data_IF_214937578909
#
_entry.id   IF_214937578909
#
_cell.length_a   1.000
_cell.length_b   1.000
_cell.length_c   1.000
_cell.angle_alpha   90.00
_cell.angle_beta   90.00
_cell.angle_gamma   90.00
#
_symmetry.space_group_name_H-M   'P 1'
#
loop_
_entity.id
_entity.type
_entity.pdbx_description
1 polymer ?
#
# COMPACT_ATOMS: atom_id res chain seq x y z
N UNK A 1 33.17 0.80 2.81
CA UNK A 1 32.13 1.57 3.89
C UNK A 1 31.68 0.40 5.18
N UNK A 2 32.32 0.94 6.35
CA UNK A 2 31.26 0.25 7.21
C UNK A 2 30.10 0.71 7.61
N UNK A 3 29.70 -0.62 8.03
CA UNK A 3 28.07 -0.73 8.00
C UNK A 3 27.43 0.17 9.10
N UNK A 4 28.13 0.36 10.04
CA UNK A 4 27.94 2.07 11.15
C UNK A 4 27.92 3.02 10.30
N UNK A 5 29.21 3.59 9.99
CA UNK A 5 29.44 5.12 8.85
C UNK A 5 27.67 4.59 7.75
N UNK A 6 27.53 3.59 7.41
CA UNK A 6 26.28 3.78 6.61
C UNK A 6 24.87 3.90 7.34
N UNK A 7 25.00 3.64 8.39
CA UNK A 7 23.97 3.53 9.72
C UNK A 7 23.53 5.67 10.40
N UNK A 8 24.71 5.66 10.57
CA UNK A 8 24.82 7.05 10.91
C UNK A 8 24.66 7.71 9.73
N UNK A 9 24.71 7.62 8.67
CA UNK A 9 24.81 8.75 7.42
C UNK A 9 22.77 8.29 7.05
N UNK A 10 22.51 7.52 7.01
CA UNK A 10 20.60 6.71 7.23
C UNK A 10 20.04 7.89 7.92
N UNK A 11 20.87 7.83 9.36
CA UNK A 11 19.67 8.39 10.05
C UNK A 11 19.74 10.01 10.00
N UNK A 12 20.91 10.37 9.74
CA UNK A 12 21.63 12.03 9.25
C UNK A 12 20.26 12.35 8.36
N UNK A 13 20.41 11.20 6.95
CA UNK A 13 19.56 11.76 6.13
C UNK A 13 18.14 12.10 6.39
N UNK A 14 17.95 11.24 7.52
CA UNK A 14 15.99 10.63 7.90
C UNK A 14 15.95 12.24 8.74
N UNK A 15 16.83 12.51 9.41
CA UNK A 15 16.47 13.45 10.27
C UNK A 15 16.22 14.85 9.53
N UNK A 16 17.25 15.40 8.61
CA UNK A 16 16.98 16.46 7.27
C UNK A 16 15.83 16.41 6.78
N UNK A 17 15.12 15.03 6.02
CA UNK A 17 13.85 14.52 5.30
C UNK A 17 12.89 15.30 6.81
N UNK A 18 12.85 14.90 7.64
CA UNK A 18 11.93 15.67 8.81
C UNK A 18 11.83 16.66 9.13
N UNK A 19 13.15 17.75 8.88
CA UNK A 19 12.84 18.96 9.26
C UNK A 19 12.37 19.43 8.19
N UNK A 20 12.97 19.26 6.67
CA UNK A 20 11.95 19.82 5.20
C UNK A 20 10.78 19.63 5.10
N UNK A 21 10.40 18.17 5.91
CA UNK A 21 9.23 17.78 5.67
C UNK A 21 8.18 18.76 6.62
N UNK A 22 8.90 19.50 7.73
CA UNK A 22 8.31 20.39 8.88
C UNK A 22 7.90 21.58 8.18
N UNK A 23 9.20 21.93 7.54
CA UNK A 23 9.13 23.39 7.01
C UNK A 23 7.84 23.71 5.98
N UNK A 24 7.72 22.09 5.28
CA UNK A 24 6.69 21.91 4.15
C UNK A 24 5.26 22.06 4.67
N UNK A 25 4.77 21.21 5.82
CA UNK A 25 3.90 21.86 6.55
C UNK A 25 3.68 22.63 7.38
N UNK A 26 4.31 23.99 7.16
CA UNK A 26 4.15 25.15 8.15
C UNK A 26 3.82 24.76 9.43
N UNK A 27 5.13 23.84 9.83
CA UNK A 27 5.45 23.83 11.53
C UNK A 27 5.91 24.83 11.76
N UNK A 28 5.17 25.99 13.09
CA UNK A 28 6.12 27.01 13.71
C UNK A 28 7.09 26.46 14.15
N UNK A 29 8.40 26.92 13.76
CA UNK A 29 9.64 26.93 14.24
C UNK A 29 9.74 27.01 16.11
N UNK A 30 8.65 27.63 17.08
CA UNK A 30 8.58 27.78 18.24
C UNK A 30 8.23 26.08 18.55
N UNK A 31 8.09 25.24 17.83
CA UNK A 31 7.23 24.13 18.51
C UNK A 31 8.31 22.99 18.73
N UNK A 32 7.87 22.30 20.01
CA UNK A 32 9.09 21.57 20.93
C UNK A 32 9.81 20.51 20.04
N UNK A 33 9.33 20.26 18.92
CA UNK A 33 9.14 19.50 17.46
C UNK A 33 10.84 19.50 17.14
N UNK A 34 10.89 21.06 16.82
CA UNK A 34 11.74 21.26 15.89
C UNK A 34 13.27 21.39 17.56
N UNK A 35 13.20 21.85 18.80
CA UNK A 35 13.99 21.31 19.13
C UNK A 35 14.67 20.10 19.51
N UNK A 36 13.66 18.90 19.20
CA UNK A 36 13.91 17.31 19.76
C UNK A 36 14.92 17.38 17.84
N UNK A 37 14.46 17.72 17.24
CA UNK A 37 15.08 17.69 15.80
C UNK A 37 17.01 17.89 16.04
N UNK A 38 16.86 19.32 16.46
CA UNK A 38 18.08 19.93 16.99
C UNK A 38 18.78 19.26 17.44
N UNK A 39 18.26 18.90 18.74
CA UNK A 39 18.95 17.99 20.12
C UNK A 39 19.54 16.72 18.77
N UNK A 40 18.42 15.97 18.44
CA UNK A 40 19.09 15.22 17.75
C UNK A 40 19.81 14.97 16.70
N UNK A 41 20.49 16.28 15.61
CA UNK A 41 21.03 16.30 14.50
C UNK A 41 22.96 16.76 15.47
N UNK A 42 22.90 17.75 17.27
CA UNK A 42 23.82 16.94 18.06
C UNK A 42 24.68 15.70 17.94
N UNK A 43 23.54 14.93 18.19
CA UNK A 43 23.72 12.87 18.78
C UNK A 43 24.58 12.68 17.41
N UNK A 44 23.71 12.90 16.60
CA UNK A 44 24.19 12.31 14.64
C UNK A 44 25.15 13.14 14.50
N UNK A 45 25.74 13.81 15.18
CA UNK A 45 27.06 15.00 14.39
C UNK A 45 27.87 14.05 15.35
N UNK A 46 27.90 13.65 16.71
CA UNK A 46 28.95 13.09 17.63
C UNK A 46 29.26 12.20 17.58
N UNK A 47 28.03 11.15 17.19
CA UNK A 47 28.44 9.70 17.02
C UNK A 47 29.24 9.59 15.00
N UNK A 48 28.63 10.74 14.64
CA UNK A 48 29.57 10.83 13.25
C UNK A 48 31.14 11.01 13.26
N UNK A 49 31.43 12.00 14.81
CA UNK A 49 32.62 11.51 14.77
C UNK A 49 33.63 11.06 15.69
N UNK A 50 33.10 9.98 16.68
CA UNK A 50 33.25 8.79 17.32
C UNK A 50 32.45 7.86 16.77
N UNK A 51 33.25 6.74 16.57
CA UNK A 51 32.51 5.25 16.14
C UNK A 51 32.63 4.19 17.62
N UNK A 52 32.39 4.70 18.88
CA UNK A 52 32.13 3.86 20.07
C UNK A 52 31.00 3.00 20.13
N UNK A 53 30.79 1.75 20.15
CA UNK A 53 29.24 1.03 20.57
C UNK A 53 28.82 1.71 21.65
N UNK A 54 28.88 2.07 22.33
CA UNK A 54 27.97 3.00 23.13
C UNK A 54 27.09 4.38 22.83
N UNK A 55 28.30 4.73 21.43
CA UNK A 55 27.58 5.90 21.22
C UNK A 55 26.48 5.52 20.10
N UNK A 56 26.90 4.85 19.63
CA UNK A 56 25.86 4.04 18.92
C UNK A 56 25.08 3.67 19.17
N UNK A 57 25.22 2.45 20.30
CA UNK A 57 23.33 2.32 20.91
C UNK A 57 22.86 3.17 21.38
N UNK A 58 23.26 4.33 21.63
CA UNK A 58 23.00 5.88 22.51
C UNK A 58 22.35 6.49 21.11
N UNK A 59 22.85 6.10 19.95
CA UNK A 59 21.79 6.53 18.86
C UNK A 59 20.63 6.09 18.21
N UNK A 60 20.83 4.82 18.13
CA UNK A 60 19.79 3.59 17.93
C UNK A 60 18.50 3.80 18.71
N UNK A 61 19.28 4.29 20.29
CA UNK A 61 18.51 4.21 20.90
C UNK A 61 17.40 5.53 20.92
N UNK A 62 17.95 6.50 20.91
CA UNK A 62 17.41 7.98 20.30
C UNK A 62 16.76 8.13 18.85
N UNK A 63 17.30 7.34 18.59
CA UNK A 63 16.07 7.39 17.08
C UNK A 63 15.26 6.60 17.35
N UNK A 64 14.76 5.63 17.75
CA UNK A 64 13.67 4.53 17.68
C UNK A 64 12.33 5.91 19.10
N UNK A 65 13.27 6.71 20.06
CA UNK A 65 12.59 7.65 21.10
C UNK A 65 12.24 8.80 19.98
N UNK A 66 13.11 9.55 19.35
CA UNK A 66 12.66 10.30 18.21
C UNK A 66 11.49 9.87 17.45
N UNK A 67 11.56 9.02 16.73
CA UNK A 67 10.78 8.19 15.73
C UNK A 67 9.07 8.18 16.38
N UNK A 68 9.20 7.08 17.60
CA UNK A 68 7.94 7.33 18.36
C UNK A 68 7.20 8.85 19.02
N UNK A 69 8.09 9.78 18.80
CA UNK A 69 7.68 11.00 19.68
C UNK A 69 7.46 11.58 18.53
N UNK A 70 7.40 11.67 17.16
CA UNK A 70 7.15 12.47 16.07
C UNK A 70 5.73 11.23 15.83
N UNK A 71 5.72 9.79 15.54
CA UNK A 71 4.57 9.29 15.22
C UNK A 71 3.49 10.14 16.40
N UNK A 72 3.86 10.33 17.59
CA UNK A 72 2.81 10.75 19.11
C UNK A 72 2.23 11.96 18.55
N UNK A 73 3.16 13.52 17.99
CA UNK A 73 2.72 14.29 17.99
C UNK A 73 2.33 14.70 16.47
N UNK A 74 2.25 13.66 15.17
CA UNK A 74 1.51 13.40 13.93
C UNK A 74 -0.01 13.30 14.15
N UNK A 75 0.71 12.02 15.35
CA UNK A 75 -1.06 11.54 15.88
C UNK A 75 -2.03 12.37 16.47
N UNK A 76 -1.00 13.18 17.27
CA UNK A 76 -1.73 14.54 18.05
C UNK A 76 -2.10 15.17 17.58
N UNK A 77 -1.33 15.91 16.35
CA UNK A 77 -2.03 16.86 15.35
C UNK A 77 -3.02 16.46 14.13
N UNK A 78 -3.09 15.10 13.81
CA UNK A 78 -3.83 14.27 13.21
C UNK A 78 -5.60 14.25 13.79
N UNK A 79 -5.24 14.50 14.89
CA UNK A 79 -6.92 14.80 16.04
C UNK A 79 -7.57 16.16 16.07
N UNK A 80 -6.07 17.18 15.52
CA UNK A 80 -7.27 18.59 15.68
C UNK A 80 -6.85 19.51 14.62
N UNK A 81 -6.73 19.12 13.20
CA UNK A 81 -7.08 19.53 11.84
C UNK A 81 -6.67 18.50 10.61
N UNK A 82 -7.43 18.57 9.70
CA UNK A 82 -7.17 18.41 8.49
C UNK A 82 -5.70 18.28 8.09
N UNK A 83 -4.97 17.47 7.70
CA UNK A 83 -3.71 17.50 7.03
C UNK A 83 -3.44 16.35 7.06
N UNK A 84 -4.19 15.79 5.92
CA UNK A 84 -3.86 14.95 4.61
C UNK A 84 -2.33 14.62 4.05
N UNK A 85 -1.95 13.66 4.15
CA UNK A 85 -0.46 13.38 3.76
C UNK A 85 -0.12 14.42 2.49
N UNK A 86 0.76 15.35 2.25
CA UNK A 86 1.27 15.69 0.78
C UNK A 86 1.97 15.26 0.20
N UNK A 87 1.61 14.09 -0.06
CA UNK A 87 2.34 13.34 -1.32
C UNK A 87 1.75 13.90 -2.65
N UNK A 88 2.16 14.68 -3.66
CA UNK A 88 1.73 15.51 -4.63
C UNK A 88 0.82 14.78 -5.55
N UNK A 89 -0.29 15.38 -5.78
CA UNK A 89 -1.25 14.85 -6.82
C UNK A 89 -1.06 14.37 -8.13
N UNK A 90 -1.09 13.02 -8.42
CA UNK A 90 -0.93 12.89 -9.51
C UNK A 90 -1.56 14.08 -11.08
N UNK A 91 -1.25 14.52 -11.59
CA UNK A 91 -1.86 15.22 -12.71
C UNK A 91 -2.23 14.16 -13.95
N UNK A 92 -3.27 15.13 -14.09
CA UNK A 92 -3.92 13.95 -15.58
C UNK A 92 -3.04 13.30 -16.49
N UNK A 93 -3.04 11.99 -17.03
CA UNK A 93 -1.88 11.49 -17.59
C UNK A 93 -0.41 11.13 -17.26
N UNK A 94 -0.36 11.01 -15.96
CA UNK A 94 1.07 11.39 -15.09
C UNK A 94 1.19 10.10 -14.77
N UNK A 95 0.49 9.04 -14.19
CA UNK A 95 0.43 8.01 -13.51
C UNK A 95 1.54 7.50 -14.22
N UNK A 96 2.47 6.23 -13.21
CA UNK A 96 3.14 5.90 -13.61
C UNK A 96 3.23 4.27 -13.00
N UNK A 97 3.93 3.30 -13.92
CA UNK A 97 3.95 2.13 -13.22
C UNK A 97 5.17 2.20 -11.83
N UNK A 98 4.83 1.54 -10.94
CA UNK A 98 5.62 1.57 -9.79
C UNK A 98 6.83 0.26 -9.67
N UNK A 99 7.56 0.59 -9.05
CA UNK A 99 8.59 -1.06 -8.92
C UNK A 99 8.12 -1.59 -8.47
N UNK A 100 8.49 -2.90 -8.44
CA UNK A 100 8.16 -3.82 -7.45
C UNK A 100 9.14 -3.98 -6.35
N UNK A 101 8.68 -4.08 -5.16
CA UNK A 101 8.83 -4.19 -3.51
C UNK A 101 10.21 -5.03 -3.83
N UNK A 102 10.14 -6.03 -4.67
CA UNK A 102 11.34 -7.38 -4.64
C UNK A 102 11.66 -7.53 -6.33
N UNK A 103 12.30 -8.22 -6.07
CA UNK A 103 12.92 -8.86 -7.47
C UNK A 103 12.15 -10.10 -8.40
N UNK A 104 11.83 -9.99 -9.58
CA UNK A 104 10.77 -10.89 -10.16
C UNK A 104 10.51 -12.94 -9.93
N UNK A 105 11.97 -12.83 -9.16
CA UNK A 105 12.09 -14.84 -8.97
C UNK A 105 11.60 -14.89 -7.11
N UNK A 106 11.31 -13.56 -6.62
CA UNK A 106 11.70 -13.29 -5.66
C UNK A 106 10.39 -14.10 -4.62
N UNK A 107 9.04 -14.66 -5.60
CA UNK A 107 8.11 -15.35 -4.57
C UNK A 107 8.40 -16.88 -5.61
N UNK A 108 9.12 -17.07 -5.81
CA UNK A 108 9.24 -18.68 -6.00
C UNK A 108 9.45 -19.67 -5.09
N UNK A 109 8.88 -20.88 -4.85
CA UNK A 109 8.02 -21.28 -6.38
C UNK A 109 6.86 -20.92 -6.50
N UNK A 110 6.24 -20.06 -5.50
CA UNK A 110 4.54 -20.05 -5.44
C UNK A 110 4.50 -19.26 -6.66
N UNK A 111 5.12 -18.03 -7.28
CA UNK A 111 4.90 -17.62 -8.46
C UNK A 111 5.99 -17.30 -9.19
N UNK A 112 6.19 -18.00 -10.55
CA UNK A 112 7.30 -17.70 -11.72
C UNK A 112 7.76 -16.85 -11.55
N UNK A 113 9.13 -16.26 -11.73
CA UNK A 113 9.95 -15.17 -12.37
C UNK A 113 9.16 -15.07 -13.90
N UNK A 114 8.70 -15.97 -14.75
CA UNK A 114 7.85 -15.63 -15.87
C UNK A 114 6.62 -14.95 -15.70
N UNK A 115 5.62 -15.67 -14.83
CA UNK A 115 4.40 -14.78 -14.17
C UNK A 115 4.57 -13.27 -14.14
N UNK A 116 5.88 -12.94 -13.00
CA UNK A 116 5.79 -11.81 -12.43
C UNK A 116 6.51 -10.67 -13.75
N UNK A 117 7.13 -11.21 -14.36
CA UNK A 117 7.61 -10.28 -15.55
C UNK A 117 6.50 -9.81 -16.29
N UNK A 118 5.75 -10.74 -16.96
CA UNK A 118 4.81 -10.71 -17.99
C UNK A 118 3.71 -9.62 -16.90
N UNK A 119 2.80 -10.07 -15.67
CA UNK A 119 1.90 -9.43 -15.21
C UNK A 119 2.37 -8.14 -14.38
N UNK A 120 3.82 -7.56 -14.12
CA UNK A 120 3.97 -6.43 -14.29
C UNK A 120 4.53 -5.26 -15.38
N UNK A 121 5.65 -5.72 -16.37
CA UNK A 121 5.70 -5.25 -17.69
C UNK A 121 4.77 -5.10 -18.47
N UNK A 122 4.03 -6.20 -18.70
CA UNK A 122 3.02 -5.59 -19.66
C UNK A 122 1.63 -5.78 -19.27
N UNK A 123 1.05 -6.53 -18.23
CA UNK A 123 -0.32 -5.89 -17.66
C UNK A 123 -0.47 -5.13 -17.22
N UNK A 124 0.32 -4.66 -15.98
CA UNK A 124 -0.21 -3.57 -15.23
C UNK A 124 0.61 -2.43 -15.79
N UNK A 125 1.53 -2.03 -16.72
CA UNK A 125 1.79 -1.43 -17.22
C UNK A 125 0.86 -1.07 -19.01
N UNK A 126 -0.29 -1.60 -19.44
CA UNK A 126 -1.26 -1.40 -19.88
C UNK A 126 -2.30 -0.74 -19.00
N UNK A 127 -2.45 -1.08 -18.21
CA UNK A 127 -3.48 -0.20 -17.17
C UNK A 127 -3.01 1.24 -17.15
N UNK A 128 -1.51 1.63 -16.63
CA UNK A 128 -1.26 2.55 -16.08
C UNK A 128 -1.28 3.67 -17.99
N UNK A 129 -0.48 2.87 -18.66
CA UNK A 129 -1.29 3.67 -20.01
C UNK A 129 -2.13 3.85 -20.43
N UNK A 130 -3.63 3.31 -19.86
CA UNK A 130 -4.69 3.05 -20.83
C UNK A 130 -5.56 4.23 -19.92
N UNK A 131 -5.07 4.16 -18.01
CA UNK A 131 -5.85 4.75 -17.09
C UNK A 131 -4.93 6.59 -17.80
N UNK A 132 -3.80 7.32 -18.13
CA UNK A 132 -3.32 8.33 -18.77
C UNK A 132 -3.91 8.51 -19.97
N UNK A 133 -4.07 7.66 -20.82
CA UNK A 133 -5.13 7.83 -21.70
C UNK A 133 -6.71 8.75 -21.65
N UNK A 134 -7.45 7.53 -20.37
CA UNK A 134 -8.32 7.76 -20.42
C UNK A 134 -8.73 8.92 -19.93
N UNK A 135 -8.06 9.84 -19.14
CA UNK A 135 -7.77 11.17 -18.00
C UNK A 135 -7.41 12.40 -19.17
N UNK A 136 -6.92 12.16 -20.38
CA UNK A 136 -6.42 13.13 -21.08
C UNK A 136 -7.10 13.21 -22.06
N UNK A 137 -8.01 12.31 -22.65
CA UNK A 137 -9.20 12.49 -23.24
C UNK A 137 -10.26 12.93 -22.53
N UNK A 138 -10.86 12.59 -21.45
CA UNK A 138 -11.83 13.02 -20.52
C UNK A 138 -11.43 14.93 -20.47
N UNK A 139 -10.05 15.13 -20.23
CA UNK A 139 -9.74 16.33 -20.27
C UNK A 139 -9.92 17.19 -21.08
N UNK A 140 -9.65 16.96 -22.63
CA UNK A 140 -9.96 17.30 -23.63
C UNK A 140 -11.38 17.59 -24.28
N UNK A 141 -12.30 16.70 -23.72
CA UNK A 141 -13.84 16.57 -23.62
C UNK A 141 -14.22 18.11 -23.07
N UNK A 142 -13.06 17.75 -21.79
CA UNK A 142 -14.03 19.13 -21.09
C UNK A 142 -13.45 20.60 -21.91
N UNK A 143 -12.38 20.35 -21.92
CA UNK A 143 -12.01 22.04 -22.71
C UNK A 143 -12.58 21.93 -24.17
N UNK A 144 -12.71 20.89 -25.26
CA UNK A 144 -13.47 20.99 -26.56
C UNK A 144 -14.97 21.58 -26.06
N UNK A 145 -15.56 20.76 -25.19
CA UNK A 145 -16.93 20.83 -24.99
C UNK A 145 -17.61 19.83 -25.36
N UNK A 146 -16.77 18.63 -26.26
CA UNK A 146 -16.94 17.47 -27.02
C UNK A 146 -17.47 16.57 -25.96
N UNK A 147 -18.27 16.03 -25.68
CA UNK A 147 -18.67 14.79 -25.21
C UNK A 147 -19.28 13.47 -25.79
N UNK A 148 -19.14 13.44 -27.21
CA UNK A 148 -19.31 12.36 -27.56
C UNK A 148 -19.16 11.19 -27.57
N UNK A 149 -17.83 10.84 -26.80
CA UNK A 149 -17.12 9.71 -26.35
C UNK A 149 -16.87 9.56 -24.98
N UNK A 150 -17.50 9.99 -23.92
CA UNK A 150 -17.38 10.55 -22.64
C UNK A 150 -17.92 9.30 -21.67
N UNK A 151 -18.65 8.93 -22.28
CA UNK A 151 -19.17 6.86 -21.96
C UNK A 151 -18.23 6.25 -21.97
N UNK A 152 -17.78 6.51 -23.25
CA UNK A 152 -16.35 5.28 -23.50
C UNK A 152 -14.96 5.40 -22.62
N UNK A 153 -14.66 6.84 -22.67
CA UNK A 153 -13.65 7.12 -21.69
C UNK A 153 -13.66 6.98 -20.28
N UNK A 154 -14.95 7.37 -19.45
CA UNK A 154 -15.48 6.79 -18.14
C UNK A 154 -15.46 5.52 -17.89
N UNK A 155 -16.02 4.48 -18.81
CA UNK A 155 -15.50 3.13 -18.67
C UNK A 155 -14.14 2.72 -18.95
N UNK A 156 -13.30 3.89 -19.64
CA UNK A 156 -11.61 3.49 -19.60
C UNK A 156 -11.32 3.87 -18.45
N UNK A 157 -11.49 4.65 -17.89
CA UNK A 157 -10.99 5.19 -16.78
C UNK A 157 -11.24 4.71 -15.62
N UNK A 158 -12.57 3.73 -15.61
CA UNK A 158 -12.85 2.83 -14.50
C UNK A 158 -12.07 1.32 -14.60
N UNK A 159 -11.96 0.81 -15.81
CA UNK A 159 -11.55 -0.23 -15.82
C UNK A 159 -9.81 -0.01 -15.70
N UNK A 160 -9.06 0.91 -16.60
CA UNK A 160 -7.69 0.67 -15.82
C UNK A 160 -7.36 1.65 -14.91
N UNK A 161 -7.62 2.31 -14.22
CA UNK A 161 -7.84 2.97 -12.78
C UNK A 161 -8.10 1.75 -12.08
N UNK A 162 -9.16 1.20 -12.06
CA UNK A 162 -9.43 -0.22 -10.88
C UNK A 162 -8.02 -1.18 -11.20
N UNK A 163 -7.88 -1.60 -12.23
CA UNK A 163 -6.29 -2.58 -12.68
C UNK A 163 -5.28 -2.06 -11.94
N UNK A 164 -4.90 -0.80 -12.54
CA UNK A 164 -3.67 -0.25 -11.99
C UNK A 164 -3.73 0.17 -10.62
N UNK A 165 -4.49 0.25 -9.34
CA UNK A 165 -4.53 0.37 -7.96
C UNK A 165 -4.75 -0.70 -7.74
N UNK A 166 -5.51 -1.63 -8.23
CA UNK A 166 -5.17 -3.38 -7.48
C UNK A 166 -3.82 -4.03 -7.45
N UNK A 167 -3.25 -4.08 -8.90
CA UNK A 167 -2.42 -4.59 -8.84
C UNK A 167 -1.21 -3.75 -8.21
N UNK A 168 -0.70 -2.24 -7.71
CA UNK A 168 -0.04 -1.73 -6.98
C UNK A 168 -0.24 -2.24 -5.62
N UNK A 169 -1.47 -2.83 -5.44
CA UNK A 169 -1.80 -3.24 -3.96
C UNK A 169 -1.45 -4.49 -3.93
N UNK A 170 -1.43 -5.10 -4.74
CA UNK A 170 -1.34 -6.46 -4.98
C UNK A 170 0.57 -6.76 -5.06
N UNK A 171 1.06 -5.98 -5.65
CA UNK A 171 2.53 -6.23 -5.43
C UNK A 171 2.96 -6.56 -4.32
N UNK A 172 2.32 -5.40 -3.25
CA UNK A 172 2.67 -4.76 -1.72
C UNK A 172 2.36 -5.80 -0.57
N UNK A 173 1.37 -6.40 -1.43
CA UNK A 173 0.44 -7.53 -0.19
C UNK A 173 1.41 -8.84 -0.46
N UNK A 174 2.19 -8.56 -1.38
CA UNK A 174 3.47 -10.13 -1.38
C UNK A 174 4.71 -9.58 -0.88
N UNK A 175 5.30 -11.17 -0.42
CA UNK A 175 6.49 -10.66 0.39
C UNK A 175 6.94 -12.01 0.01
N UNK A 176 8.92 -12.24 -0.62
CA UNK A 176 9.77 -13.03 0.16
C UNK A 176 9.73 -14.13 1.40
N UNK A 177 9.21 -12.82 2.38
CA UNK A 177 9.10 -13.16 3.52
C UNK A 177 7.82 -13.12 4.36
N UNK A 178 6.97 -13.56 3.26
CA UNK A 178 5.64 -13.62 3.65
C UNK A 178 4.99 -14.68 4.42
N UNK A 179 4.04 -14.73 4.52
CA UNK A 179 3.25 -16.36 5.02
C UNK A 179 2.68 -15.66 6.41
N UNK A 180 2.23 -17.36 6.94
CA UNK A 180 1.76 -17.14 8.52
C UNK A 180 0.70 -16.36 8.52
N UNK A 181 -0.11 -15.80 9.27
CA UNK A 181 -1.12 -14.86 10.07
C UNK A 181 -0.63 -13.54 10.72
N UNK A 182 -1.99 -12.50 10.32
CA UNK A 182 -1.84 -11.17 10.76
C UNK A 182 -1.05 -11.46 12.35
N UNK A 183 -0.97 -10.04 12.95
CA UNK A 183 -0.82 -9.91 13.89
C UNK A 183 -1.38 -8.51 14.31
N UNK A 184 -1.55 -7.63 15.53
CA UNK A 184 -1.60 -6.45 15.53
C UNK A 184 -3.13 -6.04 16.12
N UNK A 185 -3.96 -5.19 15.33
CA UNK A 185 -4.96 -4.27 14.96
C UNK A 185 -5.91 -5.10 14.21
N UNK A 186 -4.97 -5.56 12.87
CA UNK A 186 -5.67 -6.40 11.73
C UNK A 186 -5.82 -7.55 12.16
N UNK A 187 -5.44 -8.56 12.63
CA UNK A 187 -6.03 -9.74 13.01
C UNK A 187 -6.98 -9.88 14.35
N UNK A 188 -7.12 -8.61 15.19
CA UNK A 188 -8.24 -8.40 15.87
C UNK A 188 -9.35 -8.36 15.80
N UNK A 189 -9.43 -7.00 14.59
CA UNK A 189 -10.52 -6.85 13.75
C UNK A 189 -10.97 -8.34 12.94
N UNK A 190 -10.05 -8.65 12.35
CA UNK A 190 -10.38 -9.83 11.70
C UNK A 190 -11.40 -11.39 12.69
N UNK A 191 -10.87 -11.51 13.60
CA UNK A 191 -11.97 -12.12 14.50
C UNK A 191 -12.39 -11.61 15.28
N UNK A 192 -13.24 -10.77 15.39
CA UNK A 192 -14.16 -9.27 15.62
C UNK A 192 -15.20 -10.16 14.66
N UNK A 193 -14.91 -10.22 13.55
CA UNK A 193 -15.83 -10.14 12.54
C UNK A 193 -16.23 -11.73 11.83
N UNK A 194 -15.30 -12.28 11.55
CA UNK A 194 -14.68 -13.63 11.03
C UNK A 194 -15.03 -14.32 12.23
N UNK A 195 -15.05 -14.30 13.18
CA UNK A 195 -14.52 -15.15 14.14
C UNK A 195 -13.16 -15.65 14.59
N UNK A 196 -12.75 -15.69 13.98
CA UNK A 196 -11.40 -16.34 13.60
C UNK A 196 -10.41 -16.25 12.33
N UNK A 197 -9.36 -16.00 12.18
CA UNK A 197 -8.27 -15.99 11.25
C UNK A 197 -8.36 -17.15 10.45
N UNK A 198 -8.69 -18.43 10.99
CA UNK A 198 -9.05 -19.61 9.90
C UNK A 198 -10.21 -19.63 9.45
N UNK A 199 -11.17 -19.36 9.78
CA UNK A 199 -12.52 -18.63 9.27
C UNK A 199 -12.36 -17.48 8.66
N UNK A 200 -11.93 -16.46 8.95
CA UNK A 200 -11.58 -15.64 7.43
C UNK A 200 -10.50 -16.30 6.37
N UNK A 201 -9.91 -16.78 6.33
CA UNK A 201 -8.45 -17.42 5.67
C UNK A 201 -9.83 -18.11 4.86
N UNK A 202 -10.32 -19.43 5.67
CA UNK A 202 -11.30 -20.59 4.50
C UNK A 202 -12.13 -19.21 3.68
N UNK A 203 -12.65 -18.54 4.22
CA UNK A 203 -13.69 -17.33 3.64
C UNK A 203 -13.52 -16.52 2.26
N UNK A 204 -11.96 -16.67 2.27
CA UNK A 204 -11.13 -15.47 1.43
C UNK A 204 -10.71 -16.45 0.37
N UNK A 205 -10.38 -17.39 0.55
CA UNK A 205 -9.95 -18.41 -0.14
C UNK A 205 -10.95 -19.02 -0.94
N UNK A 206 -11.97 -19.88 -0.61
CA UNK A 206 -13.35 -19.80 -1.39
C UNK A 206 -14.11 -18.97 -2.21
N UNK A 207 -13.76 -17.66 -1.68
CA UNK A 207 -13.74 -16.39 -2.40
C UNK A 207 -13.12 -15.79 -3.90
N UNK A 208 -11.84 -16.59 -3.30
CA UNK A 208 -11.16 -16.50 -4.71
C UNK A 208 -11.22 -17.21 -5.73
N UNK A 209 -11.31 -18.62 -5.20
CA UNK A 209 -11.68 -19.64 -6.11
C UNK A 209 -13.22 -19.34 -6.76
N UNK A 210 -14.13 -18.92 -6.36
CA UNK A 210 -15.31 -18.86 -6.45
C UNK A 210 -15.66 -17.67 -7.82
N UNK A 211 -14.34 -16.80 -7.73
CA UNK A 211 -14.99 -15.65 -9.18
C UNK A 211 -15.20 -16.08 -10.40
N UNK A 212 -16.42 -15.41 -10.48
CA UNK A 212 -16.45 -15.97 -11.89
C UNK A 212 -16.18 -14.97 -13.08
N UNK A 213 -15.46 -15.93 -14.19
CA UNK A 213 -14.87 -15.29 -15.18
C UNK A 213 -13.05 -15.16 -14.90
N UNK A 214 -12.76 -13.82 -15.00
CA UNK A 214 -11.66 -12.98 -14.30
C UNK A 214 -11.96 -11.93 -13.37
N UNK A 215 -11.21 -11.47 -12.21
CA UNK A 215 -11.29 -11.11 -11.45
C UNK A 215 -10.49 -10.65 -9.75
N UNK A 216 -10.78 -10.43 -8.91
CA UNK A 216 -9.69 -10.55 -7.62
C UNK A 216 -11.20 -11.17 -6.65
N UNK A 217 -10.21 -11.29 -5.40
CA UNK A 217 -10.84 -11.62 -3.93
C UNK A 217 -10.45 -10.02 -2.93
N UNK A 218 -11.00 -9.48 -2.46
CA UNK A 218 -10.36 -8.32 -1.98
C UNK A 218 -10.84 -8.51 -0.62
N UNK A 219 -10.31 -8.61 0.64
CA UNK A 219 -10.42 -7.68 1.99
C UNK A 219 -10.87 -6.12 1.96
N UNK A 220 -11.61 -5.54 2.14
CA UNK A 220 -11.85 -4.77 2.54
C UNK A 220 -12.18 -4.15 3.72
N UNK A 221 -11.88 -2.63 4.16
CA UNK A 221 -12.54 -2.33 5.07
C UNK A 221 -13.97 -0.67 4.81
N UNK A 222 -14.96 -1.25 5.47
CA UNK A 222 -16.08 -0.74 5.07
C UNK A 222 -15.88 0.57 5.91
N UNK A 223 -15.92 2.09 5.58
CA UNK A 223 -15.84 2.91 6.36
C UNK A 223 -17.25 3.09 7.16
N UNK A 224 -18.20 2.65 6.47
CA UNK A 224 -19.48 2.92 6.80
C UNK A 224 -20.38 2.30 7.92
N UNK A 225 -19.93 0.98 7.52
CA UNK A 225 -20.37 -0.28 8.71
C UNK A 225 -18.84 -0.52 9.89
N UNK A 226 -17.94 0.52 9.39
CA UNK A 226 -17.16 0.02 10.38
C UNK A 226 -16.35 -1.39 10.64
N UNK A 227 -16.43 -2.35 9.48
CA UNK A 227 -15.96 -3.59 10.13
C UNK A 227 -15.23 -3.80 8.54
N UNK A 228 -14.26 -4.96 8.21
CA UNK A 228 -13.99 -5.77 7.69
C UNK A 228 -15.02 -6.78 6.45
N UNK A 229 -14.72 -6.45 5.48
CA UNK A 229 -15.77 -7.49 4.28
C UNK A 229 -14.95 -8.23 3.48
N UNK A 230 -15.49 -9.25 2.50
CA UNK A 230 -14.76 -10.51 1.72
C UNK A 230 -16.13 -9.74 0.30
N UNK A 231 -14.93 -9.36 -0.54
CA UNK A 231 -15.44 -8.70 -1.98
C UNK A 231 -15.03 -9.89 -2.88
N UNK A 232 -16.04 -10.35 -3.48
CA UNK A 232 -15.83 -10.50 -5.21
C UNK A 232 -15.54 -9.56 -6.24
N UNK A 233 -14.67 -8.81 -6.96
CA UNK A 233 -14.51 -8.16 -7.91
C UNK A 233 -14.84 -9.19 -9.00
N UNK A 234 -15.66 -8.95 -10.43
CA UNK A 234 -15.54 -9.09 -11.60
C UNK A 234 -14.50 -7.69 -12.11
N UNK A 235 -13.85 -8.62 -13.39
CA UNK A 235 -12.65 -7.46 -14.29
C UNK A 235 -11.58 -6.33 -13.19
N UNK A 236 -11.96 -5.66 -12.87
CA UNK A 236 -11.30 -4.76 -12.01
C UNK A 236 -12.18 -3.63 -10.76
N UNK A 237 -13.76 -3.44 -11.26
CA UNK A 237 -14.45 -2.27 -11.39
C UNK A 237 -15.54 -2.90 -11.12
N UNK A 238 -16.36 -4.23 -11.34
CA UNK A 238 -17.53 -4.64 -10.93
C UNK A 238 -17.69 -5.23 -10.10
N UNK A 239 -18.61 -5.61 -9.31
CA UNK A 239 -18.97 -6.20 -8.43
C UNK A 239 -18.12 -5.46 -6.93
N UNK A 240 -18.09 -4.33 -6.92
CA UNK A 240 -17.34 -3.15 -5.72
C UNK A 240 -18.85 -2.75 -5.13
N UNK A 241 -17.90 -2.18 -3.38
CA UNK A 241 -18.61 -1.53 -2.65
C UNK A 241 -18.28 -0.18 -3.20
N UNK A 242 -19.09 1.13 -3.56
CA UNK A 242 -18.33 2.63 -3.02
C UNK A 242 -18.27 2.90 -1.97
N UNK A 243 -16.92 3.46 -1.81
CA UNK A 243 -16.28 4.34 -0.37
C UNK A 243 -15.81 2.76 0.50
N UNK A 244 -15.79 0.97 -0.28
CA UNK A 244 -14.92 0.68 0.78
C UNK A 244 -13.11 0.74 0.03
N UNK A 245 -11.98 -0.11 1.10
CA UNK A 245 -11.02 0.35 0.98
C UNK A 245 -10.39 -1.22 0.95
N UNK A 246 -9.88 -1.27 -0.15
CA UNK A 246 -9.32 -2.72 -0.29
C UNK A 246 -7.93 -2.45 0.45
N UNK A 247 -8.08 -3.76 1.04
CA UNK A 247 -6.46 -3.99 2.40
C UNK A 247 -5.62 -5.28 2.13
N UNK A 248 -6.47 -6.31 1.39
CA UNK A 248 -5.37 -7.47 0.93
C UNK A 248 -6.23 -7.43 -0.40
N UNK A 249 -6.11 -7.91 -1.50
CA UNK A 249 -6.48 -8.10 -2.68
C UNK A 249 -5.65 -9.29 -3.42
N UNK A 250 -6.07 -10.01 -4.26
CA UNK A 250 -5.67 -11.96 -4.68
C UNK A 250 -6.35 -11.22 -6.10
N UNK A 251 -5.25 -11.32 -7.18
CA UNK A 251 -5.54 -11.73 -8.93
C UNK A 251 -6.30 -12.90 -9.03
N UNK A 252 -7.37 -13.03 -9.29
CA UNK A 252 -7.62 -14.42 -10.24
C UNK A 252 -7.85 -14.23 -11.22
N UNK A 253 -7.67 -13.45 -12.47
CA UNK A 253 -7.32 -13.22 -13.59
C UNK A 253 -6.33 -14.36 -14.46
N UNK A 254 -6.69 -15.34 -15.49
CA UNK A 254 -5.50 -16.18 -15.92
C UNK A 254 -4.33 -15.75 -16.10
N UNK A 255 -4.12 -14.83 -16.41
CA UNK A 255 -2.39 -14.24 -16.51
C UNK A 255 -1.97 -14.01 -15.66
N UNK A 256 -2.49 -14.45 -14.06
CA UNK A 256 -1.84 -14.15 -12.72
C UNK A 256 -1.22 -15.69 -12.34
N UNK A 257 -1.60 -16.99 -12.90
CA UNK A 257 -1.56 -17.91 -12.46
C UNK A 257 -1.49 -19.40 -13.70
N UNK A 258 -1.62 -18.87 -14.81
CA UNK A 258 -2.16 -19.50 -15.84
C UNK A 258 -0.63 -20.44 -16.59
N UNK A 259 0.20 -20.10 -16.26
CA UNK A 259 1.58 -20.45 -17.25
C UNK A 259 2.68 -21.15 -15.87
N UNK A 260 2.14 -21.35 -15.08
CA UNK A 260 2.22 -22.27 -13.65
C UNK A 260 1.04 -23.02 -13.49
N UNK A 261 0.37 -23.02 -13.27
CA UNK A 261 -1.09 -23.84 -12.69
C UNK A 261 -2.36 -24.23 -13.60
N UNK A 262 -1.92 -23.29 -14.90
CA UNK A 262 -2.95 -24.08 -16.10
C UNK A 262 -4.53 -23.91 -15.33
N UNK A 263 -5.08 -24.31 -15.72
CA UNK A 263 -6.70 -23.98 -15.35
C UNK A 263 -6.65 -24.91 -13.57
N UNK A 264 -5.66 -24.78 -13.02
CA UNK A 264 -6.01 -25.39 -11.35
C UNK A 264 -5.81 -23.76 -10.39
N UNK A 265 -6.87 -23.18 -10.60
CA UNK A 265 -6.74 -21.69 -9.75
C UNK A 265 -6.91 -22.19 -8.38
N UNK A 266 -7.32 -23.09 -8.17
CA UNK A 266 -7.30 -23.61 -6.63
C UNK A 266 -6.50 -23.73 -6.03
N UNK A 267 -4.96 -23.77 -6.75
CA UNK A 267 -3.62 -24.38 -6.20
C UNK A 267 -2.81 -23.07 -6.12
N UNK A 268 -3.37 -22.08 -7.05
CA UNK A 268 -2.61 -20.93 -7.20
C UNK A 268 -3.18 -20.12 -5.96
N UNK A 269 -4.69 -20.22 -5.58
CA UNK A 269 -5.09 -19.89 -4.41
C UNK A 269 -4.42 -19.97 -3.21
N UNK A 270 -4.10 -21.67 -3.06
CA UNK A 270 -3.87 -22.04 -1.79
C UNK A 270 -2.36 -22.28 -1.47
N UNK A 271 -1.43 -22.00 -2.53
CA UNK A 271 -0.01 -21.67 -2.78
C UNK A 271 -0.07 -19.92 -2.27
N UNK A 272 -0.77 -19.05 -2.71
CA UNK A 272 -0.75 -17.71 -2.62
C UNK A 272 -0.65 -17.21 -0.74
N UNK A 273 -1.25 -18.03 -0.17
CA UNK A 273 -1.26 -17.88 1.22
C UNK A 273 0.47 -17.89 1.73
N UNK A 274 1.20 -18.41 1.22
CA UNK A 274 2.77 -18.48 1.53
C UNK A 274 3.36 -17.69 1.64
N UNK A 275 3.06 -16.45 0.73
CA UNK A 275 3.94 -15.48 0.31
C UNK A 275 3.21 -13.72 1.04
N UNK A 276 1.81 -14.05 1.41
CA UNK A 276 0.54 -12.93 1.85
C UNK A 276 1.71 -11.73 2.95
N UNK A 277 1.70 -10.68 2.65
CA UNK A 277 2.63 -10.05 3.09
C UNK A 277 1.66 -9.15 4.49
N UNK A 278 1.11 -9.82 5.37
CA UNK A 278 0.77 -8.94 6.10
C UNK A 278 1.18 -8.10 7.19
N UNK A 279 2.60 -7.65 7.15
CA UNK A 279 2.54 -6.22 7.26
C UNK A 279 2.34 -5.19 6.68
N UNK A 280 2.21 -5.51 5.16
CA UNK A 280 1.49 -4.42 4.19
C UNK A 280 -0.06 -4.59 4.65
N UNK A 281 -0.91 -5.49 5.02
CA UNK A 281 -2.33 -5.58 5.45
C UNK A 281 -2.34 -5.19 6.25
N UNK A 282 -1.31 -4.77 7.75
CA UNK A 282 -1.83 -3.70 8.61
C UNK A 282 -1.93 -2.25 8.36
N UNK A 283 -0.70 -1.92 7.74
CA UNK A 283 -0.38 -0.65 7.48
C UNK A 283 -1.66 -0.15 6.55
N UNK A 284 -2.14 -0.67 6.07
CA UNK A 284 -3.05 -0.46 5.16
C UNK A 284 -4.15 -0.10 6.13
N UNK A 285 -4.83 -1.53 6.62
CA UNK A 285 -5.56 -1.20 8.03
C UNK A 285 -5.81 -0.64 8.34
N UNK A 286 -4.62 0.22 9.71
CA UNK A 286 -4.43 1.01 10.13
C UNK A 286 -4.66 2.15 10.27
N UNK A 287 -4.41 2.72 8.81
CA UNK A 287 -4.47 3.93 7.86
C UNK A 287 -6.22 3.68 7.14
N UNK A 288 -6.63 3.01 6.95
CA UNK A 288 -8.19 2.85 6.86
C UNK A 288 -9.14 2.93 7.91
N UNK A 289 -8.79 2.23 8.97
CA UNK A 289 -9.45 2.01 9.64
C UNK A 289 -10.13 3.56 10.94
N UNK A 290 -8.71 4.48 10.32
CA UNK A 290 -9.31 5.96 10.81
C UNK A 290 -10.44 6.20 10.22
N UNK A 291 -10.74 6.15 8.93
CA UNK A 291 -11.75 6.74 8.11
C UNK A 291 -13.09 6.08 8.53
N UNK A 292 -14.23 6.77 8.98
CA UNK A 292 -15.49 6.24 9.28
C UNK A 292 -16.19 7.49 9.58
N UNK A 293 -17.31 6.71 8.30
CA UNK A 293 -18.53 7.65 8.15
C UNK A 293 -19.58 7.58 8.99
N UNK A 294 -20.76 8.31 9.25
CA UNK A 294 -21.77 7.81 10.13
C UNK A 294 -23.07 6.86 9.21
N UNK A 295 -23.14 5.64 9.41
CA UNK A 295 -23.48 4.11 9.31
C UNK A 295 -25.00 4.38 8.19
N UNK A 296 -25.50 5.77 7.97
CA UNK A 296 -26.81 5.45 7.65
C UNK A 296 -26.75 6.91 6.60
#
# INVERSE_FOLDING_TARGET
>A
MNRFEEYVKNVSVWNEDLKDFLKSQNVGEHEEIWSKLDRFTKIVEGAAKSLSTDELANLQTETELLHREMEAYFAERQQLGTIWMTGAAVEAGKHTLPPLPYRYDALEPVISEEIMRLHHDKHHRSYVEGLNKAEIMLKKARESGDFSLVKHWSRELAFNGSGHYLHTIFWNNMSPAGGGSPRGKLLKEIEKYFGSFEAFQKHFTEAAKQVEGVGWALLVWSPRSRHLEILQSELHMLLTQWDTIPILVLDVWEHAYYLQYQNNRAEYVDNWWKIVNWRNAEDRFEKASQLKWRPY
#
